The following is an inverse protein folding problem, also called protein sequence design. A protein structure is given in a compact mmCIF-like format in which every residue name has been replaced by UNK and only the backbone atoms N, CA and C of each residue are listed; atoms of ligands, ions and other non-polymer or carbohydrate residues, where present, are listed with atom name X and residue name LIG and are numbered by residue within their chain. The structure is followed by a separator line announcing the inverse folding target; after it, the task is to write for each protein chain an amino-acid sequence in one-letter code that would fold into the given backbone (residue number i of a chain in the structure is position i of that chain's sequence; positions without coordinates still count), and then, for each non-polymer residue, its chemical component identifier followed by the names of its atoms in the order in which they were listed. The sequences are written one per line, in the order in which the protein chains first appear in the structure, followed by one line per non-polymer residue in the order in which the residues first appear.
data_IF_794642477997
#
_entry.id   IF_794642477997
#
_cell.length_a   1.000
_cell.length_b   1.000
_cell.length_c   1.000
_cell.angle_alpha   90.00
_cell.angle_beta   90.00
_cell.angle_gamma   90.00
#
_symmetry.space_group_name_H-M   'P 1'
#
loop_
_entity.id
_entity.type
_entity.pdbx_description
1 polymer ?
#
# COMPACT_ATOMS: atom_id res chain seq x y z
N UNK A 1 44.37 29.32 -25.85
CA UNK A 1 43.54 28.45 -24.90
C UNK A 1 42.10 28.00 -25.75
N UNK A 2 42.15 26.65 -26.19
CA UNK A 2 41.36 26.28 -27.26
C UNK A 2 40.27 26.31 -27.07
N UNK A 3 39.29 26.48 -27.70
CA UNK A 3 37.71 26.00 -26.74
C UNK A 3 37.84 24.84 -25.99
N UNK A 4 38.03 24.57 -24.96
CA UNK A 4 37.92 23.83 -23.78
C UNK A 4 36.92 22.99 -24.31
N UNK A 5 37.14 21.53 -23.75
CA UNK A 5 36.24 20.54 -23.40
C UNK A 5 34.87 20.78 -23.38
N UNK A 6 34.15 21.19 -23.23
CA UNK A 6 33.00 21.20 -22.56
C UNK A 6 32.29 19.77 -22.29
N UNK A 7 32.22 19.59 -21.45
CA UNK A 7 32.18 18.35 -21.09
C UNK A 7 30.58 17.80 -21.16
N UNK A 8 30.74 16.18 -21.75
CA UNK A 8 28.88 16.27 -22.58
C UNK A 8 28.20 16.35 -21.61
N UNK A 9 27.29 16.99 -22.08
CA UNK A 9 25.97 17.26 -21.68
C UNK A 9 25.15 15.77 -21.32
N UNK A 10 25.51 14.50 -21.74
CA UNK A 10 25.29 13.21 -21.19
C UNK A 10 25.81 12.79 -20.04
N UNK A 11 27.15 13.34 -20.21
CA UNK A 11 28.25 12.80 -18.89
C UNK A 11 27.35 13.83 -17.54
N UNK A 12 27.36 14.97 -17.44
CA UNK A 12 26.90 16.26 -16.52
C UNK A 12 25.66 15.25 -15.93
N UNK A 13 24.49 15.08 -16.60
CA UNK A 13 23.78 14.72 -16.10
C UNK A 13 23.47 13.86 -15.55
N UNK A 14 24.39 12.89 -16.00
CA UNK A 14 25.00 11.11 -15.23
C UNK A 14 25.63 11.32 -14.25
N UNK A 15 26.46 12.12 -14.18
CA UNK A 15 27.41 12.83 -12.83
C UNK A 15 26.71 13.26 -11.57
N UNK A 16 25.52 14.28 -12.26
CA UNK A 16 24.91 15.04 -10.94
C UNK A 16 23.55 13.75 -10.82
N UNK A 17 23.24 12.69 -11.46
CA UNK A 17 22.09 11.43 -11.41
C UNK A 17 22.80 10.23 -9.95
N UNK A 18 24.07 10.06 -10.64
CA UNK A 18 24.81 9.11 -9.53
C UNK A 18 25.15 10.04 -7.79
N UNK A 19 25.69 11.25 -7.77
CA UNK A 19 25.78 11.84 -7.09
C UNK A 19 24.45 12.29 -5.86
N UNK A 20 23.67 12.46 -6.36
CA UNK A 20 22.00 12.67 -5.87
C UNK A 20 21.21 11.62 -5.69
N UNK A 21 20.55 10.79 -6.73
CA UNK A 21 20.13 9.47 -6.71
C UNK A 21 21.32 8.36 -6.22
N UNK A 22 20.62 7.01 -5.99
CA UNK A 22 21.17 5.51 -5.63
C UNK A 22 19.48 4.33 -7.28
N UNK A 23 20.68 4.04 -7.72
CA UNK A 23 19.95 3.36 -9.23
C UNK A 23 20.10 1.96 -8.41
N UNK A 24 18.61 0.94 -8.77
CA UNK A 24 18.55 -0.62 -8.38
C UNK A 24 17.61 -1.09 -9.05
N UNK A 25 18.13 -2.22 -9.36
CA UNK A 25 16.59 -2.68 -10.12
C UNK A 25 15.77 -3.87 -8.94
N UNK A 26 14.36 -4.10 -8.87
CA UNK A 26 13.76 -5.27 -8.53
C UNK A 26 14.18 -6.89 -9.80
N UNK A 27 13.90 -7.39 -9.04
CA UNK A 27 13.59 -9.16 -9.17
C UNK A 27 12.74 -8.87 -10.53
N UNK A 28 11.62 -8.37 -11.14
CA UNK A 28 11.53 -8.27 -12.14
C UNK A 28 12.00 -7.48 -13.24
N UNK A 29 13.29 -6.95 -13.05
CA UNK A 29 14.01 -5.86 -13.91
C UNK A 29 13.63 -5.00 -14.16
N UNK A 30 12.50 -4.40 -13.80
CA UNK A 30 12.60 -2.97 -13.26
C UNK A 30 13.60 -2.21 -12.58
N UNK A 31 14.07 -0.91 -13.08
CA UNK A 31 15.01 -0.35 -13.09
C UNK A 31 14.15 1.30 -12.45
N UNK A 32 14.83 1.70 -10.84
CA UNK A 32 14.54 2.22 -10.05
C UNK A 32 15.66 3.39 -9.85
N UNK A 33 15.08 4.61 -9.51
CA UNK A 33 15.77 5.99 -9.09
C UNK A 33 14.93 6.39 -7.80
N UNK A 34 16.50 6.27 -6.58
CA UNK A 34 15.72 6.80 -5.20
C UNK A 34 16.66 7.61 -4.87
N UNK A 35 16.20 9.38 -4.75
CA UNK A 35 17.14 10.21 -4.33
C UNK A 35 17.47 9.92 -2.69
N UNK A 36 18.86 10.54 -2.78
CA UNK A 36 19.69 10.18 -1.73
C UNK A 36 19.19 10.78 -0.32
N UNK A 37 18.92 9.92 0.73
CA UNK A 37 18.31 10.83 1.96
C UNK A 37 16.52 10.42 1.94
N UNK A 38 15.82 9.92 0.66
CA UNK A 38 14.68 10.37 0.72
C UNK A 38 14.37 8.44 0.26
N UNK A 39 12.97 8.11 1.25
CA UNK A 39 12.80 6.45 1.11
C UNK A 39 12.19 6.53 -0.31
N UNK A 40 11.53 7.04 -0.38
CA UNK A 40 10.81 7.03 -1.91
C UNK A 40 11.54 6.59 -3.26
N UNK A 41 11.08 5.30 -4.01
CA UNK A 41 11.58 5.26 -5.45
C UNK A 41 10.33 5.44 -6.22
N UNK A 42 11.52 5.89 -7.56
CA UNK A 42 10.37 5.73 -9.06
C UNK A 42 11.16 5.00 -9.52
N UNK A 43 10.61 4.30 -10.78
CA UNK A 43 10.47 3.56 -11.80
C UNK A 43 11.05 4.68 -13.36
N UNK A 44 12.28 3.97 -13.51
CA UNK A 44 12.81 5.19 -14.63
C UNK A 44 12.16 5.41 -15.62
N UNK A 45 11.42 4.48 -16.14
CA UNK A 45 10.29 4.35 -16.82
C UNK A 45 9.01 4.37 -16.38
N UNK A 46 8.68 5.56 -16.28
CA UNK A 46 7.33 5.66 -15.78
C UNK A 46 6.05 5.95 -17.07
N UNK A 47 4.99 5.54 -17.06
CA UNK A 47 4.03 6.00 -17.99
C UNK A 47 3.03 7.20 -17.52
N UNK A 48 3.51 7.90 -16.30
CA UNK A 48 2.78 8.93 -15.60
C UNK A 48 3.39 10.46 -15.78
N UNK A 49 2.51 11.22 -15.65
CA UNK A 49 2.71 12.56 -16.34
C UNK A 49 2.79 13.31 -14.75
N UNK A 50 3.23 12.77 -13.99
CA UNK A 50 3.63 13.75 -12.26
C UNK A 50 4.75 12.85 -11.57
N UNK A 51 5.63 13.33 -11.31
CA UNK A 51 6.76 12.85 -10.50
C UNK A 51 7.23 11.52 -11.21
N UNK A 52 7.63 11.82 -12.23
CA UNK A 52 9.00 11.35 -12.85
C UNK A 52 10.19 11.06 -12.54
N UNK A 53 11.51 10.01 -12.49
CA UNK A 53 12.48 10.45 -12.31
C UNK A 53 13.22 11.24 -12.75
N UNK A 54 12.32 11.32 -14.22
CA UNK A 54 13.38 12.50 -15.03
C UNK A 54 13.00 14.10 -14.65
N UNK A 55 11.56 14.32 -14.22
CA UNK A 55 11.02 15.69 -13.92
C UNK A 55 11.92 16.00 -12.57
N UNK A 56 12.40 15.20 -11.98
CA UNK A 56 12.75 15.30 -10.25
C UNK A 56 14.52 15.72 -10.99
N UNK A 57 15.37 15.13 -11.49
CA UNK A 57 16.37 15.01 -12.21
C UNK A 57 16.13 16.54 -12.85
N UNK A 58 15.28 16.78 -13.72
CA UNK A 58 15.29 18.15 -14.26
C UNK A 58 15.07 19.52 -13.14
N UNK A 59 14.31 19.09 -12.14
CA UNK A 59 14.13 20.35 -11.29
C UNK A 59 15.32 20.43 -10.53
N UNK A 60 15.97 18.83 -9.69
CA UNK A 60 17.38 19.16 -9.28
C UNK A 60 18.39 20.22 -10.28
N UNK A 61 18.85 19.59 -11.32
CA UNK A 61 19.66 20.35 -12.12
C UNK A 61 19.47 21.98 -12.20
N UNK A 62 18.06 22.15 -12.24
CA UNK A 62 17.98 23.54 -12.53
C UNK A 62 18.54 24.21 -11.00
N UNK A 63 17.89 23.57 -9.60
CA UNK A 63 17.76 24.43 -8.73
C UNK A 63 19.15 24.64 -8.20
N UNK A 64 20.05 23.35 -8.90
CA UNK A 64 21.53 23.60 -8.05
C UNK A 64 22.46 24.08 -9.68
N UNK A 65 21.91 24.83 -10.12
CA UNK A 65 22.49 25.51 -10.86
C UNK A 65 23.49 25.54 -11.83
N UNK A 66 23.12 23.65 -11.94
CA UNK A 66 23.86 23.01 -13.25
C UNK A 66 23.24 23.27 -14.67
N UNK A 67 21.95 23.65 -14.77
CA UNK A 67 21.66 24.27 -16.24
C UNK A 67 20.46 23.19 -16.62
N UNK A 68 19.57 24.10 -17.97
CA UNK A 68 18.82 22.80 -18.48
C UNK A 68 18.91 22.54 -19.87
N UNK A 69 19.04 21.06 -19.74
CA UNK A 69 19.27 19.99 -20.89
C UNK A 69 18.06 19.65 -21.55
N UNK A 70 18.43 19.70 -22.63
CA UNK A 70 17.12 19.15 -23.72
C UNK A 70 17.24 17.74 -23.84
N UNK A 71 15.68 17.41 -24.13
CA UNK A 71 15.40 15.98 -24.23
C UNK A 71 16.31 14.96 -24.85
N UNK A 72 17.20 15.36 -25.68
CA UNK A 72 17.77 14.08 -26.32
C UNK A 72 18.58 13.64 -25.28
N UNK A 73 19.47 14.73 -24.27
CA UNK A 73 20.57 14.62 -23.79
C UNK A 73 19.96 13.75 -22.60
N UNK A 74 18.78 13.91 -22.11
CA UNK A 74 18.65 13.79 -21.06
C UNK A 74 17.66 12.07 -21.12
N UNK A 75 17.41 11.67 -22.69
CA UNK A 75 17.48 10.47 -22.96
C UNK A 75 18.44 9.48 -22.90
N UNK A 76 19.91 9.92 -23.59
CA UNK A 76 20.81 9.09 -23.25
C UNK A 76 21.17 9.22 -22.19
N UNK A 77 21.08 10.16 -20.76
CA UNK A 77 21.84 10.02 -19.74
C UNK A 77 21.21 8.91 -19.14
N UNK A 78 19.72 8.91 -19.13
CA UNK A 78 18.66 7.95 -18.39
C UNK A 78 18.62 6.55 -18.95
N UNK A 79 19.13 6.14 -20.21
CA UNK A 79 19.48 5.23 -20.91
C UNK A 79 20.83 4.19 -20.35
N UNK A 80 21.98 5.24 -20.63
CA UNK A 80 22.78 5.22 -19.77
C UNK A 80 22.81 4.37 -18.62
N UNK A 81 21.83 5.10 -17.57
CA UNK A 81 21.71 4.66 -16.20
C UNK A 81 20.69 3.58 -15.78
N UNK A 82 20.22 3.58 -16.84
CA UNK A 82 19.63 1.97 -17.19
C UNK A 82 20.00 0.73 -16.82
N UNK A 83 21.34 0.92 -18.00
CA UNK A 83 22.56 0.51 -18.65
C UNK A 83 23.31 -0.15 -16.93
N UNK A 84 23.65 1.08 -16.75
CA UNK A 84 24.25 0.19 -15.53
C UNK A 84 23.97 -0.05 -14.23
N UNK A 85 22.67 0.45 -14.38
CA UNK A 85 21.43 -0.63 -12.83
C UNK A 85 21.48 -1.73 -13.11
N UNK A 86 21.93 -2.34 -14.65
CA UNK A 86 22.48 -4.09 -14.88
C UNK A 86 23.43 -4.37 -13.71
N UNK A 87 24.18 -3.83 -13.10
CA UNK A 87 25.11 -4.23 -12.04
C UNK A 87 25.08 -4.09 -10.91
N UNK A 88 24.03 -3.25 -10.33
CA UNK A 88 23.75 -2.95 -9.25
C UNK A 88 23.20 -4.17 -8.90
N UNK A 89 22.76 -3.94 -7.31
CA UNK A 89 22.19 -4.82 -6.37
C UNK A 89 20.72 -5.01 -6.67
N UNK A 90 19.63 -6.29 -6.68
CA UNK A 90 18.48 -6.08 -6.78
C UNK A 90 18.06 -5.59 -5.41
N UNK A 91 16.72 -5.16 -5.39
CA UNK A 91 15.99 -4.76 -4.19
C UNK A 91 14.50 -4.52 -4.60
N UNK A 92 13.67 -5.19 -3.50
CA UNK A 92 12.23 -4.65 -3.48
C UNK A 92 12.00 -3.91 -3.32
N UNK A 93 10.53 -2.95 -3.99
CA UNK A 93 9.72 -1.86 -3.35
C UNK A 93 8.55 -2.33 -3.18
N UNK A 94 8.21 -1.68 -2.20
CA UNK A 94 7.18 -1.48 -0.83
C UNK A 94 5.71 -0.70 -1.31
N UNK A 95 5.05 -1.15 -1.40
CA UNK A 95 3.23 -0.11 -1.35
C UNK A 95 2.92 -0.12 0.06
N UNK A 96 2.92 0.98 0.69
CA UNK A 96 2.16 1.25 1.78
C UNK A 96 2.85 0.20 3.38
N UNK A 97 3.11 -1.08 3.25
CA UNK A 97 3.56 -1.92 4.25
C UNK A 97 4.51 -2.61 3.76
N UNK A 98 5.54 -2.71 4.28
CA UNK A 98 7.07 -3.31 4.20
C UNK A 98 7.56 -4.21 5.24
N UNK A 99 7.69 -5.58 5.17
CA UNK A 99 8.77 -6.38 5.97
C UNK A 99 10.17 -5.18 6.43
N UNK A 100 10.64 -5.03 7.37
CA UNK A 100 11.65 -4.47 7.79
C UNK A 100 12.78 -5.69 8.34
N UNK A 101 13.77 -5.43 8.76
CA UNK A 101 14.84 -5.97 9.64
C UNK A 101 13.96 -6.32 11.27
N UNK A 102 14.92 -7.31 11.51
CA UNK A 102 14.68 -8.29 12.75
C UNK A 102 13.28 -8.03 13.02
N UNK A 103 12.61 -8.82 12.16
CA UNK A 103 11.00 -8.69 12.42
C UNK A 103 9.86 -7.50 12.46
N UNK A 104 10.40 -6.86 12.56
CA UNK A 104 9.70 -5.39 12.07
C UNK A 104 8.63 -5.20 10.57
N UNK A 105 7.76 -4.37 11.17
CA UNK A 105 6.98 -4.24 9.71
C UNK A 105 7.10 -2.69 9.46
N UNK A 106 7.10 -2.16 8.92
CA UNK A 106 6.55 -0.13 8.65
C UNK A 106 5.82 -0.83 7.61
N UNK A 107 5.28 0.74 8.01
CA UNK A 107 3.60 1.38 7.23
C UNK A 107 4.61 2.85 6.89
N UNK A 108 4.14 2.92 5.53
CA UNK A 108 4.71 4.16 4.62
C UNK A 108 3.26 5.24 5.13
N UNK A 109 3.09 6.26 5.35
CA UNK A 109 2.73 7.36 6.03
C UNK A 109 2.18 8.22 4.54
N UNK A 110 2.58 8.34 4.10
CA UNK A 110 2.26 8.62 1.99
C UNK A 110 2.73 10.10 2.56
N UNK A 111 3.08 10.44 3.55
CA UNK A 111 4.22 11.99 3.80
C UNK A 111 5.25 11.86 2.31
N UNK A 112 5.32 13.91 2.34
CA UNK A 112 5.97 14.44 1.46
C UNK A 112 7.35 14.15 2.41
N UNK A 113 7.56 14.21 3.67
CA UNK A 113 8.67 14.16 4.53
C UNK A 113 9.50 13.05 4.88
N UNK A 114 9.05 11.79 4.43
CA UNK A 114 9.29 10.38 3.79
C UNK A 114 9.35 9.99 5.52
N UNK A 115 8.43 10.25 6.21
CA UNK A 115 8.50 9.35 7.25
C UNK A 115 7.38 8.37 7.27
N UNK A 116 7.71 7.15 7.72
CA UNK A 116 6.93 6.02 7.91
C UNK A 116 6.75 5.47 9.55
N UNK A 117 6.17 3.83 9.92
CA UNK A 117 6.02 4.02 11.45
C UNK A 117 6.86 2.68 10.58
N UNK A 118 7.81 2.23 11.99
CA UNK A 118 8.58 1.54 12.72
C UNK A 118 7.85 0.52 13.40
N UNK A 119 6.80 -0.38 13.18
CA UNK A 119 6.76 -1.85 13.76
C UNK A 119 6.99 -2.64 14.78
N UNK A 120 7.84 -3.13 15.55
CA UNK A 120 8.25 -3.91 16.39
C UNK A 120 7.35 -4.76 17.77
N UNK A 121 7.64 -6.17 18.02
CA UNK A 121 7.04 -6.25 19.05
C UNK A 121 7.17 -5.64 20.75
N UNK A 122 8.19 -5.15 20.46
CA UNK A 122 8.50 -3.98 21.97
C UNK A 122 8.22 -2.66 21.54
N UNK A 123 7.62 -2.10 20.28
CA UNK A 123 7.32 -1.11 20.28
C UNK A 123 6.99 -0.68 19.08
N UNK A 124 6.56 1.10 18.37
CA UNK A 124 6.53 1.56 17.50
C UNK A 124 7.21 2.45 17.65
N UNK A 125 7.86 3.38 16.55
CA UNK A 125 8.45 4.77 16.29
C UNK A 125 8.11 5.46 15.11
N UNK A 126 8.07 6.53 14.91
CA UNK A 126 7.66 7.30 13.32
C UNK A 126 9.31 7.78 13.37
N UNK A 127 10.12 7.23 12.02
CA UNK A 127 10.98 7.96 11.44
C UNK A 127 11.05 7.66 9.38
N UNK A 128 12.45 8.16 9.21
CA UNK A 128 12.28 8.12 8.13
C UNK A 128 13.03 6.38 8.18
N UNK A 129 12.84 5.35 7.36
CA UNK A 129 13.49 4.38 7.22
C UNK A 129 14.75 4.44 5.90
N UNK A 130 15.64 3.73 6.65
CA UNK A 130 16.96 3.03 5.82
C UNK A 130 16.95 2.67 4.68
N UNK A 131 17.01 2.99 3.26
CA UNK A 131 16.75 2.67 2.19
C UNK A 131 17.43 1.23 2.06
N UNK A 132 18.32 0.72 2.53
CA UNK A 132 18.66 -0.49 2.23
C UNK A 132 17.43 -1.53 3.47
N UNK A 133 16.46 -1.02 4.34
CA UNK A 133 15.32 -1.87 5.06
C UNK A 133 14.10 -1.46 3.88
N UNK A 134 14.06 -0.57 4.10
CA UNK A 134 12.70 -0.72 2.85
C UNK A 134 12.84 0.87 1.98
N UNK A 135 12.33 0.52 0.73
CA UNK A 135 12.30 1.44 -0.22
C UNK A 135 10.91 1.34 -0.81
N UNK A 136 10.20 2.85 -0.61
CA UNK A 136 9.11 2.86 -1.20
C UNK A 136 8.56 2.99 -2.30
N UNK A 137 7.48 2.31 -2.80
CA UNK A 137 7.00 2.78 -4.59
C UNK A 137 5.28 3.33 -4.18
N UNK A 138 5.35 4.80 -4.59
CA UNK A 138 3.87 5.24 -4.18
C UNK A 138 3.12 5.43 -5.55
N UNK A 139 1.81 5.26 -5.32
CA UNK A 139 1.34 5.34 -6.84
C UNK A 139 -0.21 6.52 -6.79
N UNK A 140 -0.96 7.07 -6.81
CA UNK A 140 -1.82 7.74 -6.78
C UNK A 140 -2.73 7.06 -5.92
N UNK A 141 -2.57 6.25 -5.36
CA UNK A 141 -3.77 5.28 -4.55
C UNK A 141 -3.12 5.74 -3.19
N UNK A 142 -1.96 5.78 -3.01
CA UNK A 142 -1.26 5.88 -1.97
C UNK A 142 -1.62 7.28 -1.25
N UNK A 143 -2.54 7.43 -0.38
CA UNK A 143 -3.01 8.51 0.42
C UNK A 143 -1.85 9.03 1.59
N UNK A 144 -2.00 10.32 2.11
CA UNK A 144 -1.19 10.92 2.99
C UNK A 144 -2.10 10.15 4.38
N UNK A 145 -1.07 9.50 4.94
CA UNK A 145 -1.87 9.55 6.45
C UNK A 145 -1.76 10.69 7.80
N UNK A 146 -2.54 11.03 8.78
CA UNK A 146 -1.55 11.61 9.87
C UNK A 146 -0.66 11.08 10.54
N UNK A 147 0.02 11.80 11.05
CA UNK A 147 1.31 11.05 12.43
C UNK A 147 0.25 10.55 13.72
N UNK A 148 0.64 9.36 13.69
CA UNK A 148 -0.14 8.48 14.65
C UNK A 148 -0.16 9.29 16.34
N UNK A 149 -0.80 9.27 16.99
CA UNK A 149 -0.83 9.55 18.56
C UNK A 149 -0.25 9.12 18.96
N UNK A 150 0.08 9.34 20.36
CA UNK A 150 0.79 8.14 20.93
C UNK A 150 0.09 8.29 22.50
N UNK A 151 0.40 7.75 23.06
CA UNK A 151 -0.24 7.59 24.94
C UNK A 151 -1.84 7.23 24.95
N UNK A 152 -2.31 6.56 23.56
CA UNK A 152 -3.98 6.83 23.42
C UNK A 152 -4.57 6.26 24.28
N UNK A 153 -4.24 5.17 25.47
CA UNK A 153 -4.87 3.91 26.46
C UNK A 153 -5.85 3.14 25.82
N UNK A 154 -5.85 3.10 24.44
CA UNK A 154 -6.54 2.57 23.15
C UNK A 154 -8.24 3.54 23.04
N UNK A 155 -8.02 4.57 23.04
CA UNK A 155 -8.84 5.19 22.96
C UNK A 155 -9.42 5.76 21.74
N UNK A 156 -8.69 5.20 20.18
CA UNK A 156 -8.77 5.29 19.41
C UNK A 156 -9.96 4.03 18.65
N UNK A 157 -9.41 3.22 19.69
CA UNK A 157 -10.68 2.05 18.79
C UNK A 157 -12.08 2.47 19.58
N UNK A 158 -12.27 2.72 21.08
CA UNK A 158 -13.54 3.28 21.01
C UNK A 158 -13.98 4.23 20.60
N UNK A 159 -13.23 4.78 19.70
CA UNK A 159 -13.60 6.39 18.82
C UNK A 159 -13.94 5.42 17.24
N UNK A 160 -13.42 4.42 16.94
CA UNK A 160 -13.80 3.85 16.06
C UNK A 160 -14.93 2.95 16.04
N UNK A 161 -15.32 2.16 16.85
CA UNK A 161 -16.28 0.98 17.19
C UNK A 161 -17.45 2.37 17.58
N UNK A 162 -17.41 3.78 17.82
CA UNK A 162 -18.56 4.97 17.93
C UNK A 162 -18.80 5.23 16.45
N UNK A 163 -18.09 5.22 15.72
CA UNK A 163 -17.97 5.91 13.93
C UNK A 163 -18.71 4.59 12.92
N UNK A 164 -18.64 3.17 13.18
CA UNK A 164 -19.02 1.84 12.72
C UNK A 164 -20.31 1.56 13.36
N UNK A 165 -21.43 1.36 12.71
CA UNK A 165 -22.61 0.68 13.61
C UNK A 165 -22.34 -1.31 13.06
N UNK A 166 -21.43 -1.34 14.13
CA UNK A 166 -21.11 -2.93 13.72
C UNK A 166 -22.42 -3.73 15.01
N UNK A 167 -22.81 -4.82 14.26
CA UNK A 167 -23.63 -5.10 14.90
C UNK A 167 -23.63 -5.98 16.06
N UNK A 168 -22.37 -6.51 16.63
CA UNK A 168 -21.80 -7.32 17.66
C UNK A 168 -20.35 -7.11 18.08
N UNK A 169 -19.92 -7.15 19.58
CA UNK A 169 -18.92 -7.01 19.90
C UNK A 169 -17.78 -7.86 19.13
N UNK A 170 -17.68 -9.72 18.29
CA UNK A 170 -17.70 -10.55 17.50
C UNK A 170 -17.01 -9.47 16.39
N UNK A 171 -17.92 -8.63 15.56
CA UNK A 171 -17.61 -8.35 14.45
C UNK A 171 -16.73 -6.72 14.67
N UNK A 172 -16.79 -6.44 15.78
CA UNK A 172 -15.86 -5.35 15.94
C UNK A 172 -14.77 -5.50 16.44
N UNK A 173 -14.43 -6.68 17.28
CA UNK A 173 -12.93 -7.66 17.10
C UNK A 173 -12.90 -8.32 16.20
N UNK A 174 -13.21 -8.49 15.13
CA UNK A 174 -12.73 -8.66 13.42
C UNK A 174 -12.61 -7.87 12.33
N UNK A 175 -13.40 -7.11 12.74
CA UNK A 175 -12.73 -5.69 12.33
C UNK A 175 -11.26 -5.03 12.71
N UNK A 176 -10.79 -5.32 13.84
CA UNK A 176 -9.67 -4.71 14.34
C UNK A 176 -8.86 -6.09 14.47
N UNK A 177 -8.90 -7.33 14.26
CA UNK A 177 -7.81 -8.26 14.30
C UNK A 177 -7.64 -8.21 12.18
N UNK A 178 -8.74 -7.67 11.67
CA UNK A 178 -8.05 -7.28 10.02
C UNK A 178 -7.15 -6.25 9.89
N UNK A 179 -7.33 -4.90 10.82
CA UNK A 179 -6.40 -3.91 10.71
C UNK A 179 -5.47 -4.28 11.01
N UNK A 180 -5.34 -5.04 12.02
CA UNK A 180 -3.81 -5.59 12.85
C UNK A 180 -3.41 -6.17 11.28
N UNK A 181 -3.68 -7.55 10.96
CA UNK A 181 -3.96 -8.47 10.18
C UNK A 181 -3.47 -7.57 8.51
N UNK A 182 -3.84 -6.52 8.22
CA UNK A 182 -3.31 -5.47 6.99
C UNK A 182 -1.67 -4.64 7.53
N UNK A 183 -1.22 -4.67 8.61
CA UNK A 183 -0.07 -4.25 9.09
C UNK A 183 0.71 -5.17 9.00
N UNK A 184 0.82 -6.79 8.52
CA UNK A 184 1.37 -7.86 8.58
C UNK A 184 1.87 -8.43 7.11
N UNK A 185 2.48 -7.86 6.31
CA UNK A 185 3.19 -7.68 4.95
C UNK A 185 3.06 -9.68 4.36
N UNK A 186 3.46 -10.27 5.67
CA UNK A 186 3.91 -11.84 5.39
C UNK A 186 2.97 -12.86 5.99
N UNK A 187 2.09 -12.45 6.29
CA UNK A 187 0.54 -13.32 6.42
C UNK A 187 -0.30 -12.93 5.61
N UNK A 188 -1.38 -14.46 5.19
CA UNK A 188 -2.67 -13.89 5.02
C UNK A 188 -3.32 -12.87 5.60
N UNK A 189 -4.31 -12.45 4.93
CA UNK A 189 -5.52 -11.59 5.95
C UNK A 189 -6.31 -11.83 4.98
N UNK A 190 -7.49 -13.05 5.96
CA UNK A 190 -8.74 -13.12 5.22
C UNK A 190 -9.42 -11.85 5.03
N UNK A 191 -10.55 -11.61 4.48
CA UNK A 191 -11.15 -10.20 3.59
C UNK A 191 -12.92 -10.20 4.38
N UNK A 192 -12.66 -8.91 4.86
CA UNK A 192 -13.64 -8.58 5.58
C UNK A 192 -14.71 -8.84 4.11
N UNK A 193 -16.18 -9.44 4.94
CA UNK A 193 -16.71 -8.92 3.78
C UNK A 193 -17.99 -8.03 4.74
N UNK A 194 -18.48 -7.11 4.78
CA UNK A 194 -19.46 -5.89 5.10
C UNK A 194 -21.07 -6.19 4.58
N UNK A 195 -22.05 -6.96 5.92
CA UNK A 195 -23.22 -7.05 4.93
C UNK A 195 -24.04 -6.54 6.35
N UNK A 196 -25.18 -6.57 5.91
CA UNK A 196 -26.00 -5.95 6.49
C UNK A 196 -27.27 -4.67 5.78
N UNK A 197 -28.32 -4.57 6.27
CA UNK A 197 -29.64 -3.91 5.82
C UNK A 197 -29.59 -2.88 4.64
N UNK A 198 -29.91 -2.57 4.05
CA UNK A 198 -30.02 -1.32 2.94
C UNK A 198 -29.49 0.09 4.23
N UNK A 199 -28.86 0.92 4.10
CA UNK A 199 -28.91 1.38 5.05
C UNK A 199 -28.15 1.73 6.59
N UNK A 200 -27.15 0.27 6.54
CA UNK A 200 -26.57 -0.03 7.04
C UNK A 200 -24.73 1.04 7.49
N UNK A 201 -24.75 1.60 6.63
CA UNK A 201 -23.47 2.23 6.48
C UNK A 201 -22.50 1.65 5.90
N UNK A 202 -23.01 0.11 5.04
CA UNK A 202 -21.30 -0.86 4.83
C UNK A 202 -20.55 0.19 3.96
N UNK A 203 -21.01 0.88 3.10
CA UNK A 203 -19.93 1.57 2.07
C UNK A 203 -18.99 2.43 2.80
N UNK A 204 -19.34 3.21 3.82
CA UNK A 204 -19.16 4.03 4.92
C UNK A 204 -17.81 3.53 5.52
N UNK A 205 -18.16 2.64 6.37
CA UNK A 205 -18.06 1.72 7.62
C UNK A 205 -16.25 1.20 7.18
N UNK A 206 -16.70 0.47 5.49
CA UNK A 206 -15.47 0.09 4.73
C UNK A 206 -14.76 0.85 4.11
N UNK A 207 -15.01 2.46 4.00
CA UNK A 207 -14.22 3.31 3.66
C UNK A 207 -13.52 3.78 4.82
N UNK A 208 -14.03 4.29 6.07
CA UNK A 208 -13.37 3.95 7.49
C UNK A 208 -12.41 3.05 7.87
N UNK A 209 -12.36 1.57 7.61
CA UNK A 209 -11.36 0.51 7.63
C UNK A 209 -10.14 0.95 6.69
N UNK A 210 -10.09 1.20 5.28
CA UNK A 210 -9.76 1.32 4.35
C UNK A 210 -9.10 2.77 4.70
N UNK A 211 -9.60 3.88 5.06
CA UNK A 211 -8.71 4.95 5.49
C UNK A 211 -7.92 4.79 6.52
N UNK A 212 -7.92 4.35 7.55
CA UNK A 212 -6.96 3.69 8.30
C UNK A 212 -5.67 3.56 7.96
N UNK A 213 -5.75 2.89 6.52
CA UNK A 213 -4.32 1.92 6.59
C UNK A 213 -3.72 3.00 5.43
N UNK A 214 -4.80 3.19 4.34
CA UNK A 214 -4.36 4.24 2.72
C UNK A 214 -4.42 5.71 2.96
N UNK A 215 -5.09 6.15 4.05
CA UNK A 215 -5.18 7.40 3.89
C UNK A 215 -6.51 7.95 3.81
N UNK A 216 -6.83 9.33 3.73
CA UNK A 216 -8.09 10.10 4.05
C UNK A 216 -8.38 9.94 1.97
N UNK A 217 -7.75 9.74 1.12
CA UNK A 217 -7.76 9.71 -0.19
C UNK A 217 -7.93 8.37 -0.60
N UNK A 218 -8.22 7.23 0.68
CA UNK A 218 -8.10 5.93 -0.11
C UNK A 218 -10.16 5.40 0.18
N UNK A 219 -9.98 4.93 -0.92
CA UNK A 219 -11.79 4.73 -1.49
C UNK A 219 -12.17 3.40 -1.77
N UNK A 220 -13.62 3.02 -1.37
CA UNK A 220 -14.08 1.60 -2.18
C UNK A 220 -13.70 1.72 -3.26
N UNK A 221 -13.87 0.66 -4.44
CA UNK A 221 -13.55 0.72 -5.81
C UNK A 221 -14.97 -0.22 -6.34
N UNK A 222 -15.19 -0.11 -7.39
CA UNK A 222 -16.25 -0.75 -8.09
C UNK A 222 -15.84 -2.07 -8.68
N UNK A 223 -16.14 -3.17 -8.61
CA UNK A 223 -15.54 -4.85 -8.50
C UNK A 223 -15.01 -4.64 -10.38
N UNK A 224 -13.51 -5.37 -10.28
CA UNK A 224 -13.41 -5.96 -11.63
C UNK A 224 -14.50 -6.51 -12.49
N UNK A 225 -14.07 -6.52 -13.61
CA UNK A 225 -14.79 -7.11 -14.56
C UNK A 225 -14.19 -8.41 -14.74
N UNK A 226 -13.03 -8.26 -14.77
CA UNK A 226 -12.01 -10.05 -14.93
C UNK A 226 -11.01 -9.84 -13.99
N UNK A 227 -10.49 -10.92 -13.70
CA UNK A 227 -8.95 -11.19 -13.05
C UNK A 227 -7.62 -10.58 -13.93
N UNK A 228 -7.52 -9.81 -14.35
CA UNK A 228 -6.73 -9.18 -14.81
C UNK A 228 -7.09 -7.62 -14.25
N UNK A 229 -7.54 -7.09 -14.65
CA UNK A 229 -8.32 -5.98 -13.85
C UNK A 229 -7.75 -6.36 -12.28
N UNK A 230 -8.47 -7.15 -11.48
CA UNK A 230 -8.44 -7.38 -10.20
C UNK A 230 -6.62 -6.92 -9.79
N UNK A 231 -6.00 -8.14 -10.68
CA UNK A 231 -4.65 -7.65 -10.36
C UNK A 231 -3.83 -6.59 -10.39
N UNK A 232 -4.37 -5.45 -11.88
CA UNK A 232 -4.15 -4.43 -12.43
C UNK A 232 -4.12 -3.85 -10.51
N UNK A 233 -5.67 -3.68 -9.89
CA UNK A 233 -5.92 -2.94 -9.10
C UNK A 233 -5.35 -3.39 -7.93
N UNK A 234 -5.17 -4.48 -7.65
CA UNK A 234 -3.90 -4.82 -6.42
C UNK A 234 -2.31 -4.69 -6.28
N UNK A 235 -2.07 -4.47 -7.89
CA UNK A 235 -0.98 -4.40 -8.12
C UNK A 235 -0.82 -2.37 -7.66
N UNK A 236 -1.50 -1.66 -8.01
CA UNK A 236 -1.55 -0.53 -7.43
C UNK A 236 -1.68 -0.06 -6.07
N UNK A 237 -2.05 -0.78 -5.38
CA UNK A 237 -2.58 -0.39 -3.26
C UNK A 237 -1.90 -1.29 -2.52
N UNK A 238 -2.42 -0.91 -1.34
CA UNK A 238 -2.07 -1.76 -0.46
C UNK A 238 -3.35 -2.45 0.11
N UNK A 239 -4.09 -1.92 0.34
CA UNK A 239 -5.62 -2.56 0.41
C UNK A 239 -6.48 -2.27 -0.23
N UNK A 240 -7.10 -3.75 -0.89
CA UNK A 240 -7.69 -3.66 -2.31
C UNK A 240 -9.54 -3.79 -1.73
N UNK A 241 -10.01 -2.74 -1.59
CA UNK A 241 -11.69 -2.36 -1.16
C UNK A 241 -12.90 -2.27 -2.61
N UNK A 242 -13.25 -3.68 -2.23
CA UNK A 242 -14.48 -3.49 -3.52
C UNK A 242 -15.76 -2.91 -3.09
N UNK A 243 -16.49 -2.18 -3.41
CA UNK A 243 -17.81 -1.62 -3.30
C UNK A 243 -18.75 -2.64 -3.89
N UNK A 244 -20.47 -2.75 -3.41
CA UNK A 244 -21.24 -3.22 -4.16
C UNK A 244 -21.40 -4.40 -4.92
N UNK A 245 -20.65 -5.42 -4.63
CA UNK A 245 -20.80 -6.91 -4.99
C UNK A 245 -21.89 -7.36 -4.64
N UNK A 246 -22.51 -7.61 -6.14
CA UNK A 246 -23.97 -8.25 -6.60
C UNK A 246 -23.62 -9.93 -6.97
N UNK A 247 -22.54 -9.89 -7.72
CA UNK A 247 -22.03 -11.30 -8.84
C UNK A 247 -20.83 -11.50 -8.16
N UNK A 248 -20.25 -12.98 -7.76
CA UNK A 248 -19.25 -13.36 -8.23
C UNK A 248 -18.88 -14.23 -8.97
N UNK A 249 -17.71 -14.06 -9.96
CA UNK A 249 -17.55 -15.12 -11.02
C UNK A 249 -16.58 -15.75 -10.43
N UNK A 250 -16.82 -17.36 -10.95
CA UNK A 250 -15.96 -18.40 -10.59
C UNK A 250 -14.39 -17.66 -10.60
N UNK A 251 -13.71 -17.31 -11.89
CA UNK A 251 -12.35 -16.67 -11.64
C UNK A 251 -11.97 -15.22 -10.78
N UNK A 252 -13.05 -14.75 -10.56
CA UNK A 252 -12.56 -13.59 -9.59
C UNK A 252 -12.68 -14.15 -8.59
N UNK A 253 -13.34 -15.33 -8.16
CA UNK A 253 -13.28 -15.42 -6.66
C UNK A 253 -11.75 -16.80 -6.40
N UNK A 254 -11.75 -16.80 -7.46
CA UNK A 254 -10.28 -18.22 -7.29
C UNK A 254 -8.88 -17.21 -7.25
N UNK A 255 -9.14 -16.00 -7.97
CA UNK A 255 -8.05 -14.73 -8.33
C UNK A 255 -8.10 -14.56 -7.22
N UNK A 256 -9.75 -13.63 -6.01
CA UNK A 256 -9.31 -13.16 -4.55
C UNK A 256 -8.78 -14.38 -3.39
N UNK A 257 -8.85 -15.89 -3.86
CA UNK A 257 -8.57 -16.22 -2.91
C UNK A 257 -6.76 -16.62 -3.15
N UNK A 258 -6.09 -16.35 -4.06
CA UNK A 258 -4.61 -16.36 -4.34
C UNK A 258 -3.97 -15.53 -3.75
N UNK A 259 -4.63 -13.76 -3.87
CA UNK A 259 -4.59 -12.89 -3.68
C UNK A 259 -4.29 -12.56 -1.66
N UNK A 260 -5.56 -13.23 -1.59
CA UNK A 260 -5.58 -13.71 0.42
C UNK A 260 -4.24 -14.45 0.18
N UNK A 261 -3.73 -15.21 -0.39
CA UNK A 261 -2.81 -16.32 0.26
C UNK A 261 -1.64 -16.01 -0.33
N UNK A 262 -1.16 -15.41 -1.33
CA UNK A 262 0.02 -14.31 -1.86
C UNK A 262 0.39 -15.92 -2.67
N UNK A 263 -0.47 -16.71 -3.31
CA UNK A 263 0.01 -17.99 -4.23
C UNK A 263 0.26 -16.94 -5.40
N UNK A 264 1.68 -17.65 -6.05
CA UNK A 264 2.03 -16.90 -7.62
C UNK A 264 1.10 -17.58 -8.27
N UNK A 265 0.59 -16.30 -9.84
CA UNK A 265 0.69 -16.69 -10.83
C UNK A 265 1.84 -16.29 -11.51
N UNK A 266 1.86 -17.44 -12.57
CA UNK A 266 2.85 -17.31 -13.34
C UNK A 266 2.24 -16.80 -14.47
N UNK A 267 2.32 -15.41 -15.27
CA UNK A 267 1.39 -14.95 -16.67
C UNK A 267 2.86 -14.10 -17.27
N UNK A 268 2.63 -14.35 -18.80
CA UNK A 268 3.58 -13.44 -19.66
C UNK A 268 3.10 -12.24 -19.08
N UNK A 269 4.24 -11.28 -19.12
CA UNK A 269 4.07 -9.83 -19.31
C UNK A 269 3.23 -9.07 -20.02
N UNK A 270 2.43 -8.35 -19.43
CA UNK A 270 1.23 -7.67 -20.19
C UNK A 270 2.35 -6.48 -20.25
N UNK A 271 2.07 -6.43 -21.94
CA UNK A 271 3.10 -5.20 -23.14
C UNK A 271 4.60 -4.91 -22.44
N UNK A 272 5.12 -6.18 -22.64
CA UNK A 272 6.46 -6.37 -22.71
C UNK A 272 6.79 -7.82 -23.43
N UNK A 273 7.65 -7.72 -24.83
CA UNK A 273 7.95 -9.01 -25.57
C UNK A 273 8.97 -9.82 -24.63
N UNK A 274 8.63 -11.01 -24.59
CA UNK A 274 8.67 -12.34 -24.52
C UNK A 274 9.39 -13.05 -22.66
N UNK A 275 9.30 -12.33 -22.10
CA UNK A 275 9.77 -12.83 -20.71
C UNK A 275 8.90 -13.15 -19.89
N UNK A 276 8.30 -14.50 -19.16
CA UNK A 276 7.95 -14.81 -18.04
C UNK A 276 8.09 -14.64 -16.93
N UNK A 277 7.41 -13.50 -16.10
CA UNK A 277 7.61 -12.99 -14.66
C UNK A 277 6.73 -13.30 -14.16
N UNK A 278 6.82 -13.86 -12.50
CA UNK A 278 6.14 -14.61 -11.66
C UNK A 278 5.63 -13.96 -10.78
N UNK A 279 4.12 -12.76 -10.79
CA UNK A 279 3.92 -12.06 -9.73
C UNK A 279 2.96 -12.41 -8.93
N UNK A 280 3.31 -12.86 -7.98
CA UNK A 280 2.52 -12.88 -6.47
C UNK A 280 1.95 -12.00 -6.18
N UNK A 281 0.86 -11.44 -5.68
CA UNK A 281 0.35 -10.64 -5.09
C UNK A 281 -0.33 -11.12 -3.43
N UNK A 282 0.49 -10.93 -2.62
CA UNK A 282 -0.41 -10.95 -0.78
C UNK A 282 -0.94 -9.60 -0.54
N UNK A 283 -2.12 -9.32 -0.47
CA UNK A 283 -3.00 -8.18 -0.15
C UNK A 283 -4.07 -7.83 0.72
N UNK A 284 -4.30 -7.16 1.62
CA UNK A 284 -5.89 -7.51 1.95
C UNK A 284 -6.47 -6.89 1.60
N UNK A 285 -8.19 -7.55 1.66
CA UNK A 285 -9.21 -7.50 0.46
C UNK A 285 -10.17 -6.91 1.20
N UNK A 286 -10.99 -6.00 1.15
CA UNK A 286 -12.36 -5.73 1.87
C UNK A 286 -13.27 -5.58 0.72
N UNK A 287 -14.55 -5.99 1.21
CA UNK A 287 -16.24 -6.93 0.19
C UNK A 287 -16.77 -5.86 1.02
N UNK A 288 -18.17 -5.11 0.09
CA UNK A 288 -18.82 -5.31 0.58
C UNK A 288 -20.31 -5.44 -0.14
N UNK A 289 -21.46 -5.96 0.18
CA UNK A 289 -22.09 -6.58 -0.71
C UNK A 289 -23.80 -6.25 0.02
N UNK A 290 -24.66 -6.25 -0.62
CA UNK A 290 -25.79 -6.68 0.19
C UNK A 290 -26.40 -8.27 0.05
N UNK A 291 -26.27 -8.97 -1.41
CA UNK A 291 -26.72 -10.23 -1.19
C UNK A 291 -25.65 -10.29 -2.89
N UNK A 292 -24.58 -11.37 -2.26
CA UNK A 292 -23.74 -11.59 -3.61
C UNK A 292 -23.97 -13.11 -4.09
N UNK A 293 -25.15 -13.75 -3.97
CA UNK A 293 -25.35 -14.95 -4.28
C UNK A 293 -24.53 -15.90 -3.54
N UNK A 294 -24.80 -17.24 -4.26
CA UNK A 294 -23.67 -18.19 -4.00
C UNK A 294 -21.98 -17.83 -3.56
N UNK A 295 -21.73 -17.66 -2.59
CA UNK A 295 -20.32 -17.97 -2.57
C UNK A 295 -19.37 -19.42 -2.20
N UNK A 296 -18.38 -19.10 -3.25
CA UNK A 296 -17.75 -20.53 -3.13
C UNK A 296 -17.16 -21.11 -1.53
N UNK A 297 -17.20 -22.15 -1.34
CA UNK A 297 -16.52 -22.22 -0.31
C UNK A 297 -15.08 -22.01 0.17
N UNK A 298 -14.40 -22.61 -1.14
CA UNK A 298 -12.62 -21.76 -0.94
C UNK A 298 -12.50 -20.56 -0.36
N UNK A 299 -13.58 -19.44 -1.11
CA UNK A 299 -13.71 -18.01 -1.14
C UNK A 299 -14.05 -17.84 0.74
N UNK A 300 -15.40 -18.35 0.72
CA UNK A 300 -15.64 -18.36 1.91
C UNK A 300 -15.56 -18.46 3.14
N UNK A 301 -14.59 -19.87 3.44
CA UNK A 301 -13.61 -20.22 4.21
C UNK A 301 -12.34 -18.83 4.57
N UNK A 302 -12.50 -17.65 3.59
CA UNK A 302 -11.35 -16.57 3.31
C UNK A 302 -12.16 -15.17 3.74
N UNK A 303 -13.02 -15.25 3.99
CA UNK A 303 -14.01 -13.75 4.29
C UNK A 303 -13.72 -13.56 5.65
N UNK A 304 -14.20 -12.38 6.27
CA UNK A 304 -14.42 -11.96 8.16
C UNK A 304 -16.04 -11.42 7.60
N UNK A 305 -16.62 -12.56 8.34
CA UNK A 305 -18.28 -11.58 8.36
C UNK A 305 -18.32 -10.22 9.33
N UNK A 306 -18.26 -9.12 8.47
CA UNK A 306 -18.54 -8.16 9.43
C UNK A 306 -20.22 -7.47 9.03
N UNK A 307 -20.63 -7.71 10.36
CA UNK A 307 -22.19 -7.46 10.03
C UNK A 307 -22.45 -5.82 10.37
N UNK A 308 -23.26 -5.01 10.17
CA UNK A 308 -23.18 -3.96 10.50
C UNK A 308 -25.21 -3.44 10.67
N UNK A 309 -25.22 -3.21 11.47
CA UNK A 309 -27.11 -2.43 11.50
C UNK A 309 -26.86 -0.74 10.83
N UNK A 310 -28.58 -0.76 11.11
CA UNK A 310 -28.95 0.42 10.60
C UNK A 310 -28.60 1.74 11.88
N UNK A 311 -27.86 2.38 11.72
CA UNK A 311 -27.64 3.76 12.81
C UNK A 311 -28.88 3.81 13.30
N UNK A 312 -28.93 3.80 14.48
CA UNK A 312 -30.10 4.53 15.62
C UNK A 312 -30.76 6.27 15.36
N UNK A 313 -28.95 6.99 15.11
CA UNK A 313 -29.08 8.39 15.12
C UNK A 313 -28.30 8.49 14.02
N UNK A 314 -29.11 9.25 12.63
CA UNK A 314 -28.63 9.79 11.62
C UNK A 314 -27.96 11.14 11.43
N UNK A 315 -26.52 11.11 10.51
CA UNK A 315 -25.67 11.75 10.98
C UNK A 315 -25.33 12.42 9.15
N UNK A 316 -25.19 13.86 9.38
CA UNK A 316 -25.02 13.58 7.84
C UNK A 316 -23.59 13.39 7.09
N UNK A 317 -23.20 13.17 5.84
CA UNK A 317 -22.20 12.61 5.50
C UNK A 317 -20.79 13.89 6.50
N UNK A 318 -20.94 14.63 5.99
CA UNK A 318 -19.86 16.22 6.30
C UNK A 318 -19.49 16.17 7.71
N UNK A 319 -20.94 16.01 9.00
CA UNK A 319 -20.51 15.56 10.54
C UNK A 319 -19.59 14.32 10.48
N UNK A 320 -20.02 13.13 9.93
CA UNK A 320 -19.11 12.23 10.13
C UNK A 320 -17.82 11.96 9.33
N UNK A 321 -17.37 12.76 8.57
CA UNK A 321 -15.87 12.60 8.22
C UNK A 321 -15.37 13.71 8.83
N UNK A 322 -16.01 14.83 8.95
CA UNK A 322 -14.65 15.41 10.27
C UNK A 322 -14.50 15.14 11.27
N UNK A 323 -15.54 14.25 11.83
CA UNK A 323 -15.42 13.72 13.36
C UNK A 323 -14.01 12.54 12.74
N UNK A 324 -14.28 11.46 11.92
CA UNK A 324 -13.31 10.43 11.64
C UNK A 324 -12.22 11.16 11.46
N UNK A 325 -11.86 11.80 10.58
CA UNK A 325 -10.61 13.00 9.68
C UNK A 325 -9.97 13.30 11.76
N UNK A 326 -10.36 13.86 12.41
CA UNK A 326 -10.38 14.61 13.64
C UNK A 326 -9.70 13.25 14.66
N UNK A 327 -10.59 12.03 14.69
CA UNK A 327 -10.48 10.88 15.48
C UNK A 327 -9.31 9.97 14.58
N UNK A 328 -9.18 10.42 13.44
CA UNK A 328 -8.12 9.38 12.88
C UNK A 328 -6.49 9.41 12.89
N UNK A 329 -5.80 10.30 13.98
CA UNK A 329 -4.33 10.25 14.39
C UNK A 329 -4.81 9.66 15.71
N UNK A 330 -5.97 9.39 16.28
CA UNK A 330 -5.69 8.60 17.51
C UNK A 330 -6.41 7.28 17.47
N UNK A 331 -7.31 6.74 16.57
CA UNK A 331 -7.18 6.15 15.85
C UNK A 331 -6.50 5.21 15.39
N UNK A 332 -5.74 5.38 14.57
CA UNK A 332 -4.28 4.66 13.93
C UNK A 332 -3.07 4.60 15.18
N UNK A 333 -3.02 5.26 15.99
CA UNK A 333 -1.85 5.43 17.26
C UNK A 333 -2.79 4.31 18.15
N UNK A 334 -3.95 4.13 18.34
CA UNK A 334 -4.56 2.79 19.14
C UNK A 334 -4.50 1.75 18.36
N UNK A 335 -4.48 1.68 16.82
CA UNK A 335 -4.12 0.69 16.45
C UNK A 335 -2.83 0.01 16.36
N UNK A 336 -1.30 0.64 16.50
CA UNK A 336 -0.38 0.81 16.74
C UNK A 336 0.17 0.06 18.25
N UNK A 337 -0.79 0.63 18.89
CA UNK A 337 0.04 0.00 20.42
C UNK A 337 -1.17 -1.12 20.72
N UNK A 338 -2.04 -1.54 19.81
CA UNK A 338 -2.71 -2.82 20.13
C UNK A 338 -1.92 -4.02 19.02
N UNK A 339 -1.21 -3.61 18.18
CA UNK A 339 -0.92 -4.35 16.99
C UNK A 339 0.83 -4.73 18.20
N UNK A 340 1.22 -3.69 18.73
CA UNK A 340 2.32 -4.48 19.56
C UNK A 340 2.13 -5.28 20.54
N UNK A 341 1.00 -4.97 20.59
CA UNK A 341 0.42 -5.94 22.14
C UNK A 341 0.46 -7.10 21.80
N UNK A 342 -0.40 -7.49 20.62
CA UNK A 342 -0.61 -8.10 19.61
C UNK A 342 0.59 -9.17 18.97
N UNK A 343 1.41 -8.48 18.92
CA UNK A 343 2.69 -9.21 18.26
C UNK A 343 4.00 -9.76 19.67
N UNK A 344 3.40 -9.06 20.62
CA UNK A 344 4.20 -9.42 21.99
C UNK A 344 3.44 -10.49 22.57
N UNK A 345 2.16 -11.16 22.61
CA UNK A 345 1.35 -11.97 22.96
C UNK A 345 2.16 -13.51 22.35
N UNK A 346 2.24 -14.16 23.51
CA UNK A 346 3.05 -15.38 23.44
C UNK A 346 1.48 -16.21 23.31
N UNK A 347 0.89 -16.88 22.29
CA UNK A 347 -0.65 -17.99 22.05
C UNK A 347 -0.26 -19.08 21.24
N UNK A 348 -0.94 -20.35 21.81
CA UNK A 348 -0.75 -21.37 20.87
C UNK A 348 -1.83 -20.88 20.34
N UNK A 349 -0.76 -21.36 18.64
CA UNK A 349 -1.58 -21.09 17.44
C UNK A 349 -2.26 -22.50 16.76
N UNK A 350 -3.30 -22.42 16.67
CA UNK A 350 -4.30 -23.60 16.55
C UNK A 350 -3.68 -24.13 15.11
N UNK A 351 -3.79 -25.59 15.34
CA UNK A 351 -2.67 -26.45 13.78
C UNK A 351 -3.57 -27.11 12.77
N UNK A 352 -5.20 -26.78 13.33
CA UNK A 352 -6.55 -26.82 12.86
C UNK A 352 -6.96 -26.19 11.86
N UNK A 353 -6.32 -24.80 11.75
CA UNK A 353 -7.01 -23.60 10.74
C UNK A 353 -6.26 -23.47 9.87
N UNK A 354 -6.74 -23.82 8.37
CA UNK A 354 -6.51 -24.12 7.30
C UNK A 354 -5.70 -22.76 7.22
N UNK A 355 -5.07 -21.52 7.42
CA UNK A 355 -4.43 -20.31 6.94
C UNK A 355 -4.21 -19.68 8.22
N UNK A 356 -3.80 -20.60 9.20
CA UNK A 356 -2.68 -20.36 10.29
C UNK A 356 -1.33 -20.44 10.18
#
# INVERSE_FOLDING_TARGET
MSEDEKTPARQIITDYAQSHFRYFRTADGTVYAQRNGHPVARPIRSQGTTGSHRQELMVGLFRDGIGVFNGTAMKEALDLIEALALTEDVQPVHIRVAPGFDGATWLDLGRSDGQSVRIHPTGWDIRTPDPREVCWRRTQLTGQLPLPAKDTNGKGIDLLMRLCNFATAETECLAIAWLIGCLGPSVPVPAPFLTGPQGAGKSTGGRMLVRIIEGMTGDLRRAPKDEENLIAAVAAGWVTALDNLSHMTPDLSDAMCCIVTGAENVKRALFTDGDVFRVGYRRPLLLTGIDVGVIRPDLAERLLPLRLERPKVRRTEDELWAEYAEALPVILGSLLDLTVKVRAAEAETPTDLRMA
#
